data_IF_530910748075
#
_entry.id   IF_530910748075
#
_cell.length_a   1.000
_cell.length_b   1.000
_cell.length_c   1.000
_cell.angle_alpha   90.00
_cell.angle_beta   90.00
_cell.angle_gamma   90.00
#
_symmetry.space_group_name_H-M   'P 1'
#
loop_
_entity.id
_entity.type
_entity.pdbx_description
1 polymer ?
#
# COMPACT_ATOMS: atom_id res chain seq x y z
N UNK A 1 7.89 16.71 6.41
CA UNK A 1 8.07 16.06 5.91
C UNK A 1 7.31 15.39 4.66
N UNK A 2 7.55 15.87 3.38
CA UNK A 2 6.93 15.50 2.20
C UNK A 2 6.01 14.43 1.76
N UNK A 3 4.34 13.91 1.88
CA UNK A 3 3.79 12.52 1.71
C UNK A 3 4.46 12.28 0.12
N UNK A 4 4.22 10.88 0.25
CA UNK A 4 4.78 9.94 -1.11
C UNK A 4 4.00 10.07 -1.96
N UNK A 5 3.14 10.82 -1.84
CA UNK A 5 1.87 11.03 -3.37
C UNK A 5 1.84 12.47 -3.69
N UNK A 6 3.33 13.44 -3.95
CA UNK A 6 3.87 14.30 -4.19
C UNK A 6 3.71 14.35 -5.80
N UNK A 7 3.36 13.70 -6.73
CA UNK A 7 2.99 13.82 -8.01
C UNK A 7 2.37 14.84 -8.66
N UNK A 8 2.57 15.68 -8.38
CA UNK A 8 1.92 17.14 -9.58
C UNK A 8 1.92 17.24 -10.71
N UNK A 9 0.95 16.61 -11.31
CA UNK A 9 0.51 17.01 -12.56
C UNK A 9 -0.80 17.98 -11.92
N UNK A 10 -0.71 19.43 -11.60
CA UNK A 10 -1.91 20.52 -11.94
C UNK A 10 -2.15 20.27 -12.57
N UNK A 11 -3.66 19.71 -12.90
CA UNK A 11 -4.60 20.01 -13.92
C UNK A 11 -4.76 21.30 -14.61
N UNK A 12 -4.42 21.81 -15.91
CA UNK A 12 -4.70 22.94 -16.32
C UNK A 12 -5.13 24.26 -16.00
N UNK A 13 -6.39 23.97 -15.77
CA UNK A 13 -7.95 24.16 -15.30
C UNK A 13 -8.18 24.07 -13.80
N UNK A 14 -7.29 23.68 -12.84
CA UNK A 14 -7.65 24.06 -11.52
C UNK A 14 -8.62 23.07 -10.97
N UNK A 15 -9.17 22.04 -12.08
CA UNK A 15 -10.37 20.77 -11.38
C UNK A 15 -9.41 20.02 -10.57
N UNK A 16 -10.03 19.08 -9.55
CA UNK A 16 -9.67 18.50 -8.64
C UNK A 16 -9.76 17.16 -9.67
N UNK A 17 -8.97 16.00 -9.50
CA UNK A 17 -9.28 14.63 -9.76
C UNK A 17 -9.45 13.92 -8.63
N UNK A 18 -10.54 13.04 -9.24
CA UNK A 18 -11.53 12.13 -8.49
C UNK A 18 -11.05 11.80 -7.24
N UNK A 19 -9.87 11.57 -7.23
CA UNK A 19 -8.79 10.93 -5.92
C UNK A 19 -8.10 11.69 -5.25
N UNK A 20 -7.91 13.20 -5.74
CA UNK A 20 -7.79 14.36 -5.32
C UNK A 20 -8.86 14.72 -3.72
N UNK A 21 -10.22 14.84 -4.38
CA UNK A 21 -11.54 14.95 -4.04
C UNK A 21 -11.69 13.79 -2.82
N UNK A 22 -11.85 12.72 -3.33
CA UNK A 22 -11.79 11.64 -2.26
C UNK A 22 -10.39 12.00 -0.99
N UNK A 23 -9.30 12.45 -1.39
CA UNK A 23 -8.22 12.32 -0.32
C UNK A 23 -8.67 13.36 0.33
N UNK A 24 -9.17 14.74 -0.15
CA UNK A 24 -9.32 15.82 0.48
C UNK A 24 -10.73 15.46 1.94
N UNK A 25 -11.60 15.04 0.97
CA UNK A 25 -12.83 13.90 2.30
C UNK A 25 -12.44 13.52 3.50
N UNK A 26 -11.48 12.41 2.86
CA UNK A 26 -11.23 11.66 4.13
C UNK A 26 -9.92 12.06 5.27
N UNK A 27 -9.02 13.47 4.55
CA UNK A 27 -8.25 13.39 5.35
C UNK A 27 -8.46 14.68 6.47
N UNK A 28 -9.94 15.01 6.33
CA UNK A 28 -10.49 16.30 6.96
C UNK A 28 -10.81 15.67 8.12
N UNK A 29 -10.95 16.79 9.62
CA UNK A 29 -11.26 16.45 10.90
C UNK A 29 -12.68 16.41 10.94
N UNK A 30 -13.44 15.41 11.74
CA UNK A 30 -14.76 14.91 12.07
C UNK A 30 -15.19 15.10 13.30
N UNK A 31 -16.31 15.33 14.02
CA UNK A 31 -16.79 14.59 15.41
C UNK A 31 -17.17 13.21 14.25
N UNK A 32 -17.38 12.41 15.82
CA UNK A 32 -18.13 11.00 15.25
C UNK A 32 -19.28 10.85 14.23
N UNK A 33 -20.66 11.66 14.44
CA UNK A 33 -21.41 11.60 13.82
C UNK A 33 -21.14 11.96 12.35
N UNK A 34 -20.38 12.48 11.80
CA UNK A 34 -20.28 13.33 10.56
C UNK A 34 -19.41 12.50 9.93
N UNK A 35 -18.42 11.81 10.70
CA UNK A 35 -17.52 10.83 10.18
C UNK A 35 -18.28 9.21 9.97
N UNK A 36 -19.17 9.17 10.45
CA UNK A 36 -20.35 8.10 9.57
C UNK A 36 -21.35 8.52 8.53
N UNK A 37 -21.98 10.04 8.46
CA UNK A 37 -22.10 10.70 7.31
C UNK A 37 -20.92 10.64 6.05
N UNK A 38 -19.52 10.65 6.15
CA UNK A 38 -18.82 10.66 5.25
C UNK A 38 -18.74 9.67 4.57
N UNK A 39 -19.05 8.40 5.06
CA UNK A 39 -19.25 7.09 4.22
C UNK A 39 -20.15 7.16 3.37
N UNK A 40 -21.17 6.97 3.84
CA UNK A 40 -22.17 7.21 2.78
C UNK A 40 -22.09 8.02 1.44
N UNK A 41 -20.78 9.46 0.96
CA UNK A 41 -20.18 9.89 0.58
C UNK A 41 -19.01 9.14 -0.53
N UNK A 42 -18.68 8.14 0.03
CA UNK A 42 -17.86 7.32 -0.70
C UNK A 42 -18.03 6.59 -1.59
N UNK A 43 -17.33 6.56 -3.02
CA UNK A 43 -17.79 5.45 -4.66
C UNK A 43 -17.02 4.34 -4.19
N UNK A 44 -17.90 3.41 -3.43
CA UNK A 44 -16.98 2.35 -2.94
C UNK A 44 -16.69 1.15 -4.44
N UNK A 45 -16.68 1.57 -5.49
CA UNK A 45 -16.18 0.87 -6.32
C UNK A 45 -14.94 1.35 -6.76
N UNK A 46 -14.29 2.62 -6.60
CA UNK A 46 -12.94 3.36 -6.66
C UNK A 46 -12.49 2.46 -8.68
N UNK A 47 -13.24 2.82 -9.15
CA UNK A 47 -13.13 2.47 -11.00
C UNK A 47 -11.95 2.82 -11.17
N UNK A 48 -11.61 4.38 -10.98
CA UNK A 48 -10.51 5.46 -11.64
C UNK A 48 -9.30 5.07 -10.86
N UNK A 49 -9.32 4.27 -9.63
CA UNK A 49 -8.20 4.74 -8.79
C UNK A 49 -7.06 3.38 -8.54
N UNK A 50 -5.89 3.95 -8.82
CA UNK A 50 -4.59 2.66 -8.69
C UNK A 50 -4.92 2.08 -7.43
N UNK A 51 -4.57 1.12 -7.45
CA UNK A 51 -4.61 -0.18 -6.25
C UNK A 51 -3.96 -1.24 -5.99
N UNK A 52 -2.49 -0.93 -6.96
CA UNK A 52 -1.40 -1.45 -7.29
C UNK A 52 -0.01 -0.73 -6.56
N UNK A 53 -0.30 0.09 -5.93
CA UNK A 53 1.29 0.98 -5.65
C UNK A 53 1.77 0.16 -4.62
N UNK A 54 3.16 0.63 -4.42
CA UNK A 54 4.19 0.33 -3.80
C UNK A 54 4.38 -1.28 -3.19
N UNK A 55 4.00 -1.60 -2.10
CA UNK A 55 3.71 -3.25 -2.02
C UNK A 55 2.72 -4.13 -2.31
N UNK A 56 1.78 -3.21 -2.50
CA UNK A 56 0.49 -4.02 -2.74
C UNK A 56 0.65 -4.71 -3.87
N UNK A 57 1.72 -4.82 -4.33
CA UNK A 57 1.86 -5.37 -6.36
C UNK A 57 2.71 -6.66 -5.90
N UNK A 58 3.12 -6.88 -4.56
CA UNK A 58 3.77 -7.78 -4.68
C UNK A 58 3.56 -9.40 -4.41
N UNK A 59 2.33 -9.98 -3.97
CA UNK A 59 1.92 -10.86 -4.58
C UNK A 59 0.06 -10.88 -4.75
N UNK A 60 -0.03 -11.90 -5.98
CA UNK A 60 -1.69 -12.11 -6.14
C UNK A 60 -2.66 -12.93 -4.85
N UNK A 61 -2.19 -12.35 -3.70
CA UNK A 61 -2.76 -13.38 -2.91
C UNK A 61 -4.61 -13.04 -3.14
N UNK A 62 -5.41 -14.18 -3.03
CA UNK A 62 -6.40 -14.33 -3.34
C UNK A 62 -7.60 -13.15 -2.42
N UNK A 63 -8.97 -12.47 -3.05
CA UNK A 63 -9.77 -12.03 -2.17
C UNK A 63 -8.91 -11.35 -1.36
N UNK A 64 -8.43 -10.07 -1.54
CA UNK A 64 -7.63 -8.98 -1.05
C UNK A 64 -8.52 -7.96 -0.79
N UNK A 65 -8.58 -6.94 -0.16
CA UNK A 65 -9.21 -5.62 -0.82
C UNK A 65 -8.43 -4.69 -1.53
N UNK A 66 -9.17 -4.05 -2.35
CA UNK A 66 -8.67 -2.47 -2.46
C UNK A 66 -8.21 -1.49 -1.87
N UNK A 67 -6.69 -1.01 -1.50
CA UNK A 67 -6.18 -0.34 -0.74
C UNK A 67 -7.21 0.73 0.03
N UNK A 68 -7.94 1.42 -1.08
CA UNK A 68 -8.68 2.83 -0.45
C UNK A 68 -9.81 2.43 0.79
N UNK A 69 -10.16 0.64 0.96
CA UNK A 69 -11.34 0.25 1.63
C UNK A 69 -10.57 0.49 2.97
N UNK A 70 -9.59 -0.40 3.62
CA UNK A 70 -8.48 0.08 4.64
C UNK A 70 -8.09 1.35 5.14
N UNK A 71 -7.90 2.26 4.04
CA UNK A 71 -7.38 3.53 4.16
C UNK A 71 -8.20 4.51 4.17
N UNK A 72 -9.52 4.43 4.10
CA UNK A 72 -11.05 5.60 4.85
C UNK A 72 -10.82 4.84 6.06
N UNK A 73 -11.00 4.01 6.86
CA UNK A 73 -11.37 3.37 7.86
C UNK A 73 -10.45 4.31 8.53
N UNK A 74 -9.30 4.30 8.45
CA UNK A 74 -8.03 4.48 9.14
C UNK A 74 -8.12 6.06 9.00
N UNK A 75 -7.89 6.79 8.32
CA UNK A 75 -8.21 8.03 7.87
C UNK A 75 -9.32 8.51 8.88
N UNK A 76 -10.62 8.06 8.55
CA UNK A 76 -11.79 8.74 9.37
C UNK A 76 -11.50 8.73 10.47
N UNK A 77 -11.02 7.25 11.03
CA UNK A 77 -11.90 7.01 12.40
C UNK A 77 -10.14 6.83 13.23
N UNK A 78 -8.90 6.81 12.81
CA UNK A 78 -8.15 7.09 13.85
C UNK A 78 -6.91 8.18 13.49
N UNK A 79 -6.04 8.28 14.53
CA UNK A 79 -5.08 9.83 14.63
C UNK A 79 -3.76 9.08 14.43
N UNK A 80 -2.62 9.91 13.81
CA UNK A 80 -1.33 9.65 13.82
C UNK A 80 -0.86 9.05 14.96
N UNK A 81 -0.03 7.77 15.14
CA UNK A 81 0.34 7.07 16.32
C UNK A 81 -0.92 6.27 16.65
N UNK A 82 -2.17 6.17 16.25
CA UNK A 82 -3.15 5.43 16.93
C UNK A 82 -2.76 3.95 16.31
N UNK A 83 -3.57 2.93 17.08
CA UNK A 83 -2.96 1.38 16.42
C UNK A 83 -4.01 0.68 16.38
N UNK A 84 -4.11 0.36 14.57
CA UNK A 84 -4.85 -0.40 13.79
C UNK A 84 -4.93 -1.96 14.30
N UNK A 85 -5.85 -2.47 14.85
CA UNK A 85 -6.39 -4.25 14.97
C UNK A 85 -6.74 -4.38 13.60
N UNK A 86 -5.84 -5.44 12.64
CA UNK A 86 -6.55 -6.50 11.77
C UNK A 86 -6.48 -7.67 12.18
N UNK A 87 -7.87 -8.44 12.82
CA UNK A 87 -7.62 -9.95 13.19
C UNK A 87 -7.55 -10.90 12.14
N UNK A 88 -8.41 -10.44 10.91
CA UNK A 88 -7.89 -11.34 9.65
C UNK A 88 -7.64 -10.56 8.54
N UNK A 89 -6.25 -10.69 8.73
CA UNK A 89 -5.41 -9.41 7.95
C UNK A 89 -5.38 -9.61 6.40
N UNK A 90 -5.29 -11.03 6.28
CA UNK A 90 -4.82 -11.77 4.88
C UNK A 90 -3.53 -11.46 4.41
N UNK A 91 -3.15 -10.81 3.09
CA UNK A 91 -1.86 -9.87 2.76
C UNK A 91 -1.36 -9.15 3.45
N UNK A 92 -2.61 -8.23 4.34
CA UNK A 92 -1.33 -7.04 5.06
C UNK A 92 -1.91 -6.02 3.95
N UNK A 93 -3.37 -5.90 3.59
CA UNK A 93 -3.83 -4.55 3.24
C UNK A 93 -3.81 -3.26 3.95
N UNK A 94 -4.47 -3.82 5.01
CA UNK A 94 -4.57 -2.73 6.24
C UNK A 94 -3.57 -2.15 7.06
N UNK A 95 -2.28 -3.39 7.11
CA UNK A 95 -1.08 -3.03 7.65
C UNK A 95 -0.18 -2.10 7.12
N UNK A 96 -0.01 -2.70 5.85
CA UNK A 96 0.75 -1.43 4.78
C UNK A 96 -0.20 -0.07 4.88
N UNK A 97 -1.51 -0.11 4.59
CA UNK A 97 -1.99 1.37 5.25
C UNK A 97 -2.09 2.11 5.98
N UNK A 98 -1.92 1.11 7.30
CA UNK A 98 -1.87 1.91 8.39
C UNK A 98 -0.45 2.56 8.48
N UNK A 99 0.72 1.95 8.12
CA UNK A 99 2.18 2.28 8.14
C UNK A 99 2.05 3.32 7.46
N UNK A 100 1.43 3.45 6.20
CA UNK A 100 1.91 4.50 5.11
C UNK A 100 1.07 5.68 5.84
N UNK A 101 0.30 5.75 6.56
CA UNK A 101 -0.60 6.81 7.29
C UNK A 101 0.00 7.24 8.82
N UNK A 102 1.54 6.75 9.16
CA UNK A 102 1.79 7.18 10.43
C UNK A 102 0.96 6.41 11.56
N UNK A 103 0.46 4.80 11.61
CA UNK A 103 -0.51 4.65 12.41
C UNK A 103 0.44 2.58 12.71
N UNK A 104 0.60 2.80 14.11
CA UNK A 104 0.88 1.42 14.32
C UNK A 104 -0.13 0.44 13.91
N UNK A 105 0.31 -1.12 13.88
CA UNK A 105 -0.51 -2.46 13.24
C UNK A 105 -0.69 -3.46 14.17
N UNK A 106 -1.37 -4.37 14.40
CA UNK A 106 -1.30 -5.78 14.65
C UNK A 106 -2.45 -6.11 13.77
N UNK A 107 -1.93 -7.32 13.29
CA UNK A 107 -2.36 -8.38 12.09
C UNK A 107 -2.49 -9.81 12.77
N UNK A 108 -3.52 -10.53 12.48
CA UNK A 108 -3.41 -11.70 12.74
C UNK A 108 -3.77 -12.40 11.02
N UNK A 109 -3.58 -13.54 10.66
CA UNK A 109 -4.20 -15.03 10.10
C UNK A 109 -3.74 -15.84 10.77
N UNK A 110 -5.02 -16.88 9.86
CA UNK A 110 -4.67 -18.01 10.20
C UNK A 110 -4.04 -18.80 8.76
N UNK A 111 -3.49 -18.22 7.92
CA UNK A 111 -2.77 -19.09 6.55
C UNK A 111 -1.49 -18.38 6.91
N UNK A 112 -0.56 -19.52 7.05
CA UNK A 112 0.89 -18.88 6.97
C UNK A 112 1.88 -18.20 6.04
N UNK A 113 0.80 -18.23 4.83
CA UNK A 113 1.72 -17.74 3.82
C UNK A 113 0.75 -16.47 4.00
N UNK A 114 -0.22 -16.04 4.08
CA UNK A 114 -0.98 -14.70 4.02
C UNK A 114 0.25 -13.78 5.50
N UNK A 115 0.14 -14.28 6.44
CA UNK A 115 1.19 -14.20 7.55
C UNK A 115 2.72 -13.34 7.13
N UNK A 116 3.06 -14.09 5.90
CA UNK A 116 4.61 -14.44 5.51
C UNK A 116 4.73 -13.05 4.55
N UNK A 117 3.45 -13.17 3.40
CA UNK A 117 3.48 -11.82 2.19
C UNK A 117 3.28 -10.64 3.18
N UNK A 118 2.25 -10.77 4.53
CA UNK A 118 1.76 -9.60 5.39
C UNK A 118 3.20 -8.98 5.60
N UNK A 119 4.16 -9.72 6.06
CA UNK A 119 5.51 -9.44 7.06
C UNK A 119 6.19 -8.98 5.63
N UNK A 120 6.17 -9.37 4.88
CA UNK A 120 7.18 -9.04 3.76
C UNK A 120 7.34 -7.72 3.26
N UNK A 121 5.52 -7.58 3.12
CA UNK A 121 5.29 -5.98 2.56
C UNK A 121 5.32 -4.74 3.66
N UNK A 122 5.39 -4.98 5.19
CA UNK A 122 5.25 -4.29 5.86
C UNK A 122 6.75 -4.05 6.50
N UNK A 123 8.22 -5.15 5.57
CA UNK A 123 9.29 -5.11 6.44
C UNK A 123 10.05 -3.85 5.63
N UNK A 124 10.01 -2.85 6.35
CA UNK A 124 11.48 -2.05 6.09
C UNK A 124 12.41 -2.92 5.37
N UNK A 125 13.35 -2.45 4.62
CA UNK A 125 14.88 -2.88 4.30
C UNK A 125 15.97 -1.43 4.20
N UNK A 126 16.65 -1.55 5.06
CA UNK A 126 17.58 -0.99 5.50
C UNK A 126 18.48 -0.39 4.26
N UNK A 127 18.69 0.87 4.10
CA UNK A 127 19.58 1.20 2.66
C UNK A 127 20.83 0.65 2.42
N UNK A 128 20.95 0.14 3.96
CA UNK A 128 23.03 -0.69 3.39
C UNK A 128 22.27 -2.34 2.95
N UNK A 129 21.50 -2.71 3.80
CA UNK A 129 21.04 -4.19 3.18
C UNK A 129 19.85 -4.04 1.69
N UNK A 130 19.32 -2.96 1.05
CA UNK A 130 18.71 -2.83 0.04
C UNK A 130 20.20 -2.95 -0.97
N UNK A 131 21.40 -2.03 -0.73
CA UNK A 131 22.38 -1.70 -1.58
C UNK A 131 22.67 -2.98 -1.76
N UNK A 132 22.99 -3.65 -1.07
CA UNK A 132 24.17 -4.84 -0.66
C UNK A 132 22.92 -5.79 -1.69
N UNK A 133 21.54 -6.48 -1.81
CA UNK A 133 20.63 -7.13 -2.17
C UNK A 133 20.86 -6.79 -3.75
N UNK A 134 20.73 -5.31 -4.09
CA UNK A 134 20.89 -5.14 -5.33
C UNK A 134 22.17 -5.70 -5.59
N UNK A 135 23.15 -5.14 -5.38
CA UNK A 135 24.93 -5.85 -6.01
C UNK A 135 24.34 -7.01 -6.23
N UNK A 136 23.88 -7.85 -5.44
CA UNK A 136 23.99 -9.11 -5.04
C UNK A 136 22.61 -9.87 -6.50
N UNK A 137 21.84 -9.02 -6.63
CA UNK A 137 20.74 -9.28 -7.85
C UNK A 137 21.64 -9.22 -9.27
N UNK A 138 21.91 -7.97 -9.32
CA UNK A 138 22.52 -7.35 -10.77
C UNK A 138 23.85 -8.84 -11.20
N UNK A 139 24.44 -9.04 -10.08
CA UNK A 139 25.33 -9.85 -10.66
C UNK A 139 24.47 -11.51 -10.70
N UNK A 140 23.56 -11.89 -10.13
CA UNK A 140 22.68 -12.89 -10.37
C UNK A 140 22.39 -13.16 -11.58
N UNK A 141 21.43 -11.76 -12.01
CA UNK A 141 20.81 -11.39 -13.51
C UNK A 141 22.08 -11.46 -14.52
N UNK A 142 23.21 -11.05 -14.35
CA UNK A 142 24.56 -11.32 -15.16
C UNK A 142 24.74 -12.51 -15.75
N UNK A 143 24.83 -13.38 -14.30
CA UNK A 143 25.12 -15.30 -14.62
C UNK A 143 24.40 -15.25 -15.33
N UNK A 144 22.90 -15.38 -14.79
CA UNK A 144 21.63 -16.15 -15.86
C UNK A 144 21.94 -15.79 -17.43
N UNK A 145 22.16 -14.61 -17.61
CA UNK A 145 21.76 -14.23 -18.99
C UNK A 145 22.77 -14.70 -19.57
N UNK A 146 24.34 -15.29 -19.09
CA UNK A 146 25.26 -15.55 -19.87
C UNK A 146 25.24 -17.10 -19.74
N UNK A 147 24.21 -17.36 -18.84
CA UNK A 147 24.04 -19.18 -18.68
C UNK A 147 22.69 -19.52 -20.37
N UNK A 148 22.02 -18.16 -20.21
CA UNK A 148 20.91 -18.47 -21.10
C UNK A 148 22.14 -18.22 -22.67
N UNK A 149 22.52 -17.42 -22.63
CA UNK A 149 23.54 -17.48 -24.28
C UNK A 149 24.19 -18.31 -24.92
N UNK A 150 24.62 -19.06 -23.12
CA UNK A 150 25.70 -20.56 -23.59
C UNK A 150 25.15 -21.69 -24.19
N UNK A 151 23.62 -21.76 -23.55
CA UNK A 151 22.77 -22.89 -24.11
C UNK A 151 22.15 -22.19 -25.31
N UNK A 152 22.27 -21.02 -25.54
CA UNK A 152 21.54 -21.30 -27.41
C UNK A 152 22.28 -21.30 -28.72
N UNK A 153 23.54 -21.53 -28.18
CA UNK A 153 24.86 -21.56 -28.90
C UNK A 153 25.51 -22.85 -29.36
N UNK A 154 24.14 -23.94 -28.49
CA UNK A 154 24.33 -26.12 -29.15
C UNK A 154 22.92 -25.76 -29.73
#
# INVERSE_FOLDING_TARGET
>A
MKTLYDTKQATLFGEKTLEQEYLELINGEYGFSKQIDILDKIDWDFKDFSTQYLTHKFHSYPARFIPQIPLTFIKIFTREGDTVLDPMCGCGTTLVEAFLNNRNSIGNDFNPLAVLISKVKTTLIDETEFRYLNKKLAVMKQTIFRLRLSKNRK
#
